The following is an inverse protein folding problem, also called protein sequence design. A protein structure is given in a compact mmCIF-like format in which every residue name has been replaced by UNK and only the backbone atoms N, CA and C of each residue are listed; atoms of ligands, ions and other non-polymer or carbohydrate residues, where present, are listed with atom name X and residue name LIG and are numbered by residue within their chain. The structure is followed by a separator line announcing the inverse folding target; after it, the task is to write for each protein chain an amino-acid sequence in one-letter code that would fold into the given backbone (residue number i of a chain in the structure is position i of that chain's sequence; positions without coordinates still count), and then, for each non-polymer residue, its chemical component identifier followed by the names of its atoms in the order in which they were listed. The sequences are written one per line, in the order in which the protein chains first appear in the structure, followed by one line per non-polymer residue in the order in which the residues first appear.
data_IF_933202591175
#
_entry.id   IF_933202591175
#
_cell.length_a   1.000
_cell.length_b   1.000
_cell.length_c   1.000
_cell.angle_alpha   90.00
_cell.angle_beta   90.00
_cell.angle_gamma   90.00
#
_symmetry.space_group_name_H-M   'P 1'
#
loop_
_entity.id
_entity.type
_entity.pdbx_description
1 polymer ?
#
# COMPACT_ATOMS: atom_id res chain seq x y z
N UNK A 1 4.39 -14.97 -14.36
CA UNK A 1 3.48 -15.79 -13.55
C UNK A 1 2.98 -14.74 -12.46
N UNK A 2 1.59 -14.82 -12.19
CA UNK A 2 0.96 -13.65 -11.00
C UNK A 2 1.21 -14.02 -10.03
N UNK A 3 1.61 -13.08 -8.74
CA UNK A 3 1.21 -13.36 -7.65
C UNK A 3 -0.17 -12.68 -6.78
N UNK A 4 -0.88 -13.36 -5.50
CA UNK A 4 -2.19 -12.96 -5.49
C UNK A 4 -2.31 -13.49 -4.06
N UNK A 5 -3.39 -12.60 -3.54
CA UNK A 5 -3.28 -12.30 -1.58
C UNK A 5 -4.42 -11.67 -1.41
N UNK A 6 -4.32 -11.28 -0.30
CA UNK A 6 -5.17 -10.40 0.67
C UNK A 6 -4.40 -10.06 1.84
N UNK A 7 -4.27 -8.42 2.06
CA UNK A 7 -3.58 -8.05 3.33
C UNK A 7 -4.67 -7.28 3.92
N UNK A 8 -4.58 -7.21 5.11
CA UNK A 8 -5.11 -6.38 5.95
C UNK A 8 -4.39 -5.47 7.00
N UNK A 9 -5.01 -4.10 7.03
CA UNK A 9 -4.37 -3.46 8.03
C UNK A 9 -4.63 -3.16 9.20
N UNK A 10 -3.62 -3.68 9.94
CA UNK A 10 -3.84 -3.20 11.11
C UNK A 10 -3.04 -2.34 12.32
N UNK A 11 -2.91 -0.98 11.47
CA UNK A 11 -2.60 0.02 12.33
C UNK A 11 -2.42 1.30 11.13
N UNK A 12 -3.09 2.54 11.39
CA UNK A 12 -3.06 3.67 10.85
C UNK A 12 -2.93 5.10 11.16
N UNK A 13 -1.52 5.26 11.07
CA UNK A 13 -1.24 6.24 11.72
C UNK A 13 -0.81 7.48 11.22
N UNK A 14 -1.90 8.70 10.88
CA UNK A 14 -2.32 9.61 9.96
C UNK A 14 -1.94 10.71 10.77
N UNK A 15 -0.51 12.09 10.10
CA UNK A 15 -0.65 13.28 10.45
C UNK A 15 -0.96 13.99 9.16
N UNK A 16 -1.58 15.15 9.91
CA UNK A 16 -1.64 16.76 8.80
C UNK A 16 -0.58 17.32 8.45
N UNK A 17 0.34 17.37 7.31
CA UNK A 17 1.65 18.19 7.56
C UNK A 17 1.33 19.30 7.01
N UNK A 18 -0.05 19.39 5.72
CA UNK A 18 0.15 20.74 5.40
C UNK A 18 -1.23 21.00 5.30
N UNK A 19 -2.32 22.09 5.65
CA UNK A 19 -3.36 22.41 5.22
C UNK A 19 -3.10 23.45 4.86
N UNK A 20 -4.17 23.95 3.77
CA UNK A 20 -4.70 24.64 3.11
C UNK A 20 -5.97 25.37 2.76
N UNK A 21 -6.67 25.93 2.19
CA UNK A 21 -8.07 26.63 1.67
C UNK A 21 -9.07 25.30 1.60
N UNK A 22 -9.94 25.25 1.90
CA UNK A 22 -10.96 24.68 1.47
C UNK A 22 -10.92 23.06 1.96
N UNK A 23 -10.67 22.98 3.18
CA UNK A 23 -10.10 21.51 3.75
C UNK A 23 -9.31 20.87 3.06
N UNK A 24 -8.64 21.22 1.73
CA UNK A 24 -7.83 20.99 0.98
C UNK A 24 -6.43 20.54 2.13
N UNK A 25 -5.72 19.35 2.24
CA UNK A 25 -4.74 18.86 3.01
C UNK A 25 -4.13 18.02 2.33
N UNK A 26 -2.24 18.05 2.68
CA UNK A 26 -1.42 16.58 2.90
C UNK A 26 -1.65 16.58 4.11
N UNK A 27 -1.24 15.09 4.20
CA UNK A 27 -0.86 14.28 5.35
C UNK A 27 0.21 13.24 4.89
N UNK A 28 0.80 12.83 5.92
CA UNK A 28 1.80 11.32 5.92
C UNK A 28 1.35 10.71 6.67
N UNK A 29 0.78 9.25 6.19
CA UNK A 29 0.80 8.33 7.04
C UNK A 29 1.65 7.34 7.32
N UNK A 30 1.91 6.59 8.60
CA UNK A 30 2.49 5.05 8.75
C UNK A 30 1.25 4.27 8.65
N UNK A 31 1.52 3.27 7.65
CA UNK A 31 0.18 2.18 7.62
C UNK A 31 1.18 0.55 8.02
N UNK A 32 0.37 -0.28 9.07
CA UNK A 32 1.17 -2.03 9.19
C UNK A 32 -0.04 -2.54 8.85
N UNK A 33 0.64 -3.61 7.74
CA UNK A 33 -0.28 -4.54 7.26
C UNK A 33 0.31 -6.03 7.86
N UNK A 34 -0.77 -7.20 7.70
CA UNK A 34 -0.28 -8.66 7.19
C UNK A 34 -0.99 -8.84 6.19
N UNK A 35 0.00 -9.48 5.36
CA UNK A 35 -0.43 -10.87 3.87
C UNK A 35 -0.23 -12.19 4.24
N UNK A 36 -1.36 -12.39 3.69
CA UNK A 36 -1.42 -13.43 2.97
C UNK A 36 -1.75 -14.32 1.73
N UNK A 37 -2.05 -15.51 1.39
CA UNK A 37 -1.84 -16.10 0.25
C UNK A 37 -0.44 -16.66 -0.63
N UNK A 38 -0.17 -15.73 -1.72
CA UNK A 38 0.98 -16.18 -2.29
C UNK A 38 2.51 -15.59 -1.07
N UNK A 39 2.37 -14.65 -1.01
CA UNK A 39 3.19 -13.92 -0.13
C UNK A 39 2.23 -14.06 1.49
N UNK A 40 3.40 -14.36 2.30
CA UNK A 40 2.54 -14.22 3.91
C UNK A 40 3.77 -13.74 4.47
N UNK A 41 3.63 -12.64 5.36
CA UNK A 41 4.31 -11.52 5.87
C UNK A 41 3.62 -10.44 6.59
N UNK A 42 4.38 -9.42 7.21
CA UNK A 42 4.11 -8.04 7.54
C UNK A 42 4.72 -7.25 6.66
N UNK A 43 3.60 -5.59 6.57
CA UNK A 43 4.63 -4.73 5.73
C UNK A 43 4.73 -3.42 6.91
N UNK A 44 5.49 -2.45 6.81
CA UNK A 44 4.84 -1.08 6.99
C UNK A 44 5.24 -0.25 5.85
N UNK A 45 3.87 0.79 5.32
CA UNK A 45 3.96 1.54 4.53
C UNK A 45 3.85 3.18 4.93
N UNK A 46 5.23 4.20 4.28
CA UNK A 46 5.10 4.98 4.40
C UNK A 46 4.34 6.03 3.15
N UNK A 47 3.69 6.63 3.82
CA UNK A 47 2.41 7.43 2.66
C UNK A 47 2.89 8.80 2.74
N UNK A 48 2.09 9.43 1.77
CA UNK A 48 2.27 10.87 1.43
C UNK A 48 0.60 10.96 0.97
N UNK A 49 -0.43 11.68 0.84
CA UNK A 49 -1.73 11.93 1.20
C UNK A 49 -2.71 13.34 0.63
N UNK A 50 -2.50 13.94 -0.72
CA UNK A 50 -3.36 14.58 -0.82
C UNK A 50 -4.91 14.87 -0.93
N UNK A 51 -5.45 15.49 0.21
CA UNK A 51 -6.78 15.06 0.24
C UNK A 51 -7.16 16.67 -0.22
N UNK A 52 -8.45 16.31 -1.47
CA UNK A 52 -9.02 17.51 -2.22
C UNK A 52 -10.42 18.14 -1.18
N UNK A 53 -10.71 18.96 -1.33
CA UNK A 53 -12.39 19.53 -0.50
C UNK A 53 -13.27 18.76 -0.57
N UNK A 54 -13.62 17.99 -1.32
CA UNK A 54 -14.02 16.72 -1.39
C UNK A 54 -14.30 15.53 -0.45
N UNK A 55 -12.97 15.32 -0.13
CA UNK A 55 -12.47 14.27 0.87
C UNK A 55 -11.89 13.16 0.16
N UNK A 56 -11.72 13.27 -0.82
CA UNK A 56 -11.24 12.12 -1.99
C UNK A 56 -9.84 12.39 -1.97
N UNK A 57 -9.02 11.56 -2.11
CA UNK A 57 -7.55 11.52 -1.94
C UNK A 57 -6.62 10.88 -3.14
N UNK A 58 -5.40 11.29 -3.21
CA UNK A 58 -4.62 10.88 -4.04
C UNK A 58 -3.28 10.74 -2.98
N UNK A 59 -2.77 8.93 -3.69
CA UNK A 59 -1.54 8.63 -2.10
C UNK A 59 -0.27 8.41 -3.26
N UNK A 60 0.59 8.43 -2.49
CA UNK A 60 1.61 7.54 -3.09
C UNK A 60 2.84 7.35 -2.09
N UNK A 61 3.80 6.24 -1.84
CA UNK A 61 4.75 5.89 -0.98
C UNK A 61 5.07 4.97 -1.05
N UNK A 62 6.34 3.90 -0.25
CA UNK A 62 6.70 2.89 0.15
C UNK A 62 6.45 2.28 0.61
N UNK A 63 6.29 0.69 0.53
CA UNK A 63 6.46 -0.23 1.55
C UNK A 63 7.48 -1.73 1.79
N UNK A 64 7.48 -1.70 2.77
CA UNK A 64 8.71 -2.66 3.19
C UNK A 64 7.94 -3.98 3.74
N UNK A 65 8.11 -4.99 2.58
CA UNK A 65 7.20 -6.33 3.24
C UNK A 65 7.79 -7.13 3.40
N UNK A 66 7.81 -7.84 4.68
CA UNK A 66 8.65 -9.24 5.33
C UNK A 66 8.29 -10.37 5.35
N UNK A 67 8.56 -11.13 4.59
CA UNK A 67 8.30 -12.53 4.49
C UNK A 67 8.22 -13.58 6.14
N UNK A 68 6.98 -13.84 6.62
CA UNK A 68 6.67 -14.55 7.75
C UNK A 68 8.18 -15.72 7.82
N UNK A 69 8.37 -16.32 6.87
CA UNK A 69 8.72 -17.76 6.82
C UNK A 69 11.19 -17.46 6.72
N UNK A 70 10.86 -15.97 5.99
CA UNK A 70 12.16 -15.89 6.30
C UNK A 70 12.30 -14.44 6.28
N UNK A 71 13.08 -13.82 7.42
CA UNK A 71 12.63 -12.25 8.16
C UNK A 71 13.58 -11.53 7.03
N UNK A 72 14.96 -12.09 6.74
CA UNK A 72 15.52 -11.68 6.21
C UNK A 72 15.05 -11.34 4.45
N UNK A 73 13.90 -12.10 3.60
CA UNK A 73 13.37 -11.53 2.95
C UNK A 73 12.40 -10.54 2.50
N UNK A 74 12.76 -9.51 1.45
CA UNK A 74 11.97 -8.41 1.70
C UNK A 74 11.52 -8.10 -0.06
N UNK A 75 10.11 -7.53 -0.28
CA UNK A 75 9.96 -6.97 -1.31
C UNK A 75 9.71 -5.48 -0.96
N UNK A 76 9.90 -4.45 -2.04
CA UNK A 76 10.02 -3.47 -1.82
C UNK A 76 9.05 -2.95 -3.12
N UNK A 77 7.40 -1.87 -2.35
CA UNK A 77 6.47 -1.83 -3.58
C UNK A 77 6.90 -0.31 -3.73
N UNK A 78 6.52 0.43 -4.65
CA UNK A 78 5.74 1.52 -4.67
C UNK A 78 4.13 1.53 -5.01
N UNK A 79 3.67 2.51 -4.17
CA UNK A 79 2.71 2.79 -4.61
C UNK A 79 1.53 4.10 -5.34
N UNK A 80 1.25 4.01 -6.08
CA UNK A 80 0.42 4.70 -7.33
C UNK A 80 -1.38 4.96 -7.09
N UNK A 81 -1.84 5.46 -5.63
CA UNK A 81 -3.33 5.79 -5.47
C UNK A 81 -4.29 6.71 -5.67
N UNK A 82 -5.02 6.04 -4.92
CA UNK A 82 -6.61 7.01 -4.99
C UNK A 82 -7.73 6.64 -4.02
N UNK A 83 -8.51 7.22 -3.36
CA UNK A 83 -9.45 7.22 -2.61
C UNK A 83 -10.39 7.63 -2.82
N UNK A 84 -11.98 7.24 -3.52
CA UNK A 84 -12.74 7.55 -4.22
C UNK A 84 -14.21 6.63 -4.05
N UNK A 85 -15.19 7.47 -3.33
CA UNK A 85 -16.62 6.74 -3.52
C UNK A 85 -16.59 5.76 -2.35
N UNK A 86 -15.51 5.89 -1.10
CA UNK A 86 -15.46 5.04 -0.55
C UNK A 86 -14.60 3.90 -0.33
N UNK A 87 -13.72 4.01 -1.29
CA UNK A 87 -12.70 2.70 -1.90
C UNK A 87 -11.43 3.48 -2.10
N UNK A 88 -10.24 2.19 -1.87
CA UNK A 88 -9.29 3.15 -1.90
C UNK A 88 -8.23 1.58 -3.18
N UNK A 89 -7.86 2.20 -3.98
CA UNK A 89 -7.07 1.63 -4.82
C UNK A 89 -5.90 2.00 -4.81
N UNK A 90 -4.75 1.68 -5.56
CA UNK A 90 -3.76 1.40 -6.44
C UNK A 90 -3.07 0.33 -7.35
N UNK A 91 -2.44 1.56 -7.87
CA UNK A 91 -0.89 0.77 -9.16
C UNK A 91 -0.21 0.24 -8.00
N UNK A 92 0.31 -0.69 -8.22
CA UNK A 92 1.51 -1.32 -7.00
C UNK A 92 3.49 -1.42 -8.59
N UNK A 93 4.50 -1.04 -8.25
CA UNK A 93 5.19 -0.98 -8.91
C UNK A 93 6.16 -2.64 -7.95
N UNK A 94 7.06 -3.63 -7.73
CA UNK A 94 8.10 -4.09 -7.50
C UNK A 94 9.15 -3.44 -7.78
N UNK A 95 9.94 -2.89 -7.02
CA UNK A 95 11.26 -1.53 -7.09
C UNK A 95 12.60 -2.56 -6.79
N UNK A 96 12.04 -3.19 -5.67
CA UNK A 96 13.23 -4.18 -4.90
C UNK A 96 12.84 -5.65 -4.67
N UNK A 97 13.02 -6.19 -4.81
CA UNK A 97 13.08 -7.90 -4.42
C UNK A 97 14.11 -8.66 -4.24
N UNK A 98 14.56 -9.27 -2.93
CA UNK A 98 15.43 -9.90 -2.78
C UNK A 98 15.01 -11.87 -2.67
N UNK A 99 13.43 -11.91 -2.33
CA UNK A 99 12.42 -13.03 -2.67
C UNK A 99 12.43 -13.93 -3.94
N UNK A 100 12.48 -13.65 -4.80
CA UNK A 100 12.49 -13.65 -6.09
C UNK A 100 12.92 -12.62 -6.93
N UNK A 101 13.95 -12.41 -7.54
CA UNK A 101 14.06 -11.69 -8.51
C UNK A 101 13.25 -11.15 -9.88
N UNK A 102 12.40 -12.08 -10.70
CA UNK A 102 11.31 -12.62 -11.20
C UNK A 102 10.83 -11.32 -11.28
N UNK A 103 10.36 -10.97 -9.84
CA UNK A 103 9.42 -10.18 -9.30
C UNK A 103 9.74 -8.36 -9.62
N UNK A 104 10.91 -8.10 -9.96
CA UNK A 104 11.72 -6.91 -10.02
C UNK A 104 11.01 -6.06 -11.22
N UNK A 105 10.34 -5.24 -11.05
CA UNK A 105 9.91 -4.63 -12.42
C UNK A 105 8.44 -4.75 -12.86
N UNK A 106 8.07 -5.70 -11.74
CA UNK A 106 6.39 -6.27 -12.20
C UNK A 106 5.60 -5.16 -11.34
N UNK A 107 4.24 -5.68 -11.84
CA UNK A 107 3.32 -4.54 -11.99
C UNK A 107 2.20 -5.20 -11.01
N UNK A 108 1.16 -4.32 -10.49
CA UNK A 108 0.19 -5.08 -9.78
C UNK A 108 -0.83 -3.88 -9.14
N UNK A 109 -1.94 -4.38 -8.63
CA UNK A 109 -3.14 -3.29 -8.01
C UNK A 109 -3.89 -4.70 -6.53
N UNK A 110 -4.41 -2.91 -5.94
CA UNK A 110 -4.64 -3.54 -4.95
C UNK A 110 -6.67 -2.94 -4.99
N UNK A 111 -7.39 -3.54 -4.51
CA UNK A 111 -9.08 -2.82 -3.97
C UNK A 111 -9.31 -2.95 -2.81
N UNK A 112 -9.55 -2.41 -1.75
CA UNK A 112 -9.88 -1.99 -0.74
C UNK A 112 -11.21 -2.58 -0.84
N UNK A 113 -11.37 -3.50 0.53
CA UNK A 113 -12.50 -4.03 1.03
C UNK A 113 -12.97 -3.88 2.27
N UNK A 114 -14.17 -3.90 2.59
CA UNK A 114 -14.43 -3.33 3.79
C UNK A 114 -13.49 -4.02 5.17
N UNK A 115 -13.55 -3.84 6.37
CA UNK A 115 -13.02 -3.62 7.81
C UNK A 115 -11.26 -3.80 7.16
N UNK A 116 -10.74 -2.54 6.31
CA UNK A 116 -9.10 -2.31 6.05
C UNK A 116 -8.66 -3.96 5.52
N UNK A 117 -9.07 -4.40 4.92
CA UNK A 117 -8.58 -5.80 3.92
C UNK A 117 -8.53 -5.00 2.62
N UNK A 118 -7.67 -5.77 1.44
CA UNK A 118 -7.90 -5.48 -0.14
C UNK A 118 -7.05 -7.07 -0.13
N UNK A 119 -7.65 -7.36 -1.31
CA UNK A 119 -7.04 -8.04 -2.64
C UNK A 119 -6.02 -7.31 -3.30
N UNK A 120 -4.74 -8.47 -3.38
CA UNK A 120 -3.87 -7.73 -4.54
C UNK A 120 -3.47 -8.37 -5.69
N UNK A 121 -3.01 -8.78 -6.83
CA UNK A 121 -2.53 -9.07 -7.41
C UNK A 121 -1.23 -8.49 -8.17
N UNK A 122 0.16 -9.15 -8.36
CA UNK A 122 1.17 -8.50 -8.96
C UNK A 122 1.29 -9.21 -10.10
N UNK A 123 1.79 -8.98 -11.60
CA UNK A 123 2.11 -9.92 -12.41
C UNK A 123 2.34 -9.60 -13.86
#
# INVERSE_FOLDING_TARGET
MAITGTFQISNWQESVTTSMENNCKISNAVVDQSYSGDIIGTSQIHYQLYYNSEGNARFTGYEVLTLTEDQSKKIILQHAGKFEGGSASAQLDVIDCNFDDNLIGKTGNFISKEGGKADYRIG
#
